data_IF_836991375403
#
_entry.id   IF_836991375403
#
_cell.length_a   1.000
_cell.length_b   1.000
_cell.length_c   1.000
_cell.angle_alpha   90.00
_cell.angle_beta   90.00
_cell.angle_gamma   90.00
#
_symmetry.space_group_name_H-M   'P 1'
#
loop_
_entity.id
_entity.type
_entity.pdbx_description
1 polymer ?
#
# COMPACT_ATOMS: atom_id res chain seq x y z
N UNK A 1 21.64 3.13 18.25
CA UNK A 1 21.61 4.01 19.35
C UNK A 1 20.04 3.48 19.78
N UNK A 2 20.03 3.12 20.91
CA UNK A 2 19.36 2.50 22.14
C UNK A 2 18.30 2.95 21.80
N UNK A 3 16.99 2.79 21.85
CA UNK A 3 15.76 3.74 22.10
C UNK A 3 15.28 3.69 23.58
N UNK A 4 15.85 4.06 24.34
CA UNK A 4 15.58 3.83 25.92
C UNK A 4 13.71 4.65 26.26
N UNK A 5 13.49 5.62 25.25
CA UNK A 5 12.40 5.97 25.61
C UNK A 5 11.06 4.86 25.25
N UNK A 6 11.19 3.96 24.09
CA UNK A 6 10.43 2.99 23.78
C UNK A 6 10.76 1.64 25.03
N UNK A 7 11.74 1.28 25.19
CA UNK A 7 12.13 0.63 26.85
C UNK A 7 11.62 0.45 27.89
N UNK A 8 11.68 2.19 28.02
CA UNK A 8 10.84 2.39 29.53
C UNK A 8 9.56 2.09 29.55
N UNK A 9 8.67 2.32 28.38
CA UNK A 9 7.18 2.24 27.84
C UNK A 9 7.04 0.74 27.52
N UNK A 10 7.82 -0.23 27.50
CA UNK A 10 7.72 -1.51 26.91
C UNK A 10 7.63 -2.04 28.59
N UNK A 11 9.17 -1.79 29.38
CA UNK A 11 8.92 -2.51 30.12
C UNK A 11 7.70 -2.04 31.81
N UNK A 12 7.47 -0.87 31.60
CA UNK A 12 6.59 -0.23 32.35
C UNK A 12 5.20 0.65 31.56
N UNK A 13 4.28 -0.11 31.69
CA UNK A 13 3.11 0.31 30.65
C UNK A 13 2.60 1.32 31.39
N UNK A 14 2.64 1.95 32.42
CA UNK A 14 1.84 2.93 33.00
C UNK A 14 3.17 3.78 33.11
N UNK A 15 4.21 4.09 32.62
CA UNK A 15 4.84 5.18 32.82
C UNK A 15 4.60 5.92 31.34
N UNK A 16 4.76 6.97 31.60
CA UNK A 16 4.08 8.21 30.31
C UNK A 16 5.24 9.20 30.39
N UNK A 17 5.28 9.49 29.40
CA UNK A 17 6.92 10.67 28.81
C UNK A 17 6.26 11.76 28.51
N UNK A 18 7.15 12.44 28.08
CA UNK A 18 6.81 13.78 27.94
C UNK A 18 5.88 13.95 26.62
N UNK A 19 5.00 14.92 27.03
CA UNK A 19 3.69 15.53 25.93
C UNK A 19 2.42 14.03 26.66
N UNK A 20 2.62 13.18 27.82
CA UNK A 20 1.49 12.26 28.07
C UNK A 20 1.04 13.02 29.31
N UNK A 21 -0.54 13.16 29.28
CA UNK A 21 -1.28 13.81 30.44
C UNK A 21 -0.79 12.48 31.94
N UNK A 22 -0.32 13.17 32.85
CA UNK A 22 0.55 12.79 33.92
C UNK A 22 1.82 12.00 34.10
N UNK A 23 2.29 12.60 33.42
CA UNK A 23 3.89 12.30 32.89
C UNK A 23 4.40 11.94 34.19
N UNK A 24 5.12 11.01 34.26
CA UNK A 24 6.03 9.98 35.73
C UNK A 24 7.16 9.90 35.21
N UNK A 25 7.98 10.12 33.84
CA UNK A 25 9.47 9.78 33.55
C UNK A 25 10.05 10.82 32.52
N UNK A 26 11.03 11.31 32.53
CA UNK A 26 11.47 11.89 31.01
C UNK A 26 13.03 11.29 31.19
N UNK A 27 13.67 11.55 29.73
CA UNK A 27 14.85 11.35 29.16
C UNK A 27 15.69 12.67 28.58
N UNK A 28 16.77 13.36 29.22
CA UNK A 28 17.07 14.37 28.60
C UNK A 28 18.84 13.79 28.44
N UNK A 29 19.63 14.60 27.36
CA UNK A 29 20.98 14.74 26.72
C UNK A 29 21.81 15.37 27.83
N UNK A 30 22.34 15.31 28.78
CA UNK A 30 23.25 15.44 29.14
C UNK A 30 25.13 15.43 28.70
N UNK A 31 25.73 16.62 28.86
CA UNK A 31 27.25 16.27 28.58
C UNK A 31 27.89 15.88 29.55
N UNK A 32 28.61 14.77 29.63
CA UNK A 32 29.66 14.34 30.22
C UNK A 32 30.94 15.63 30.44
N UNK A 33 31.85 14.48 31.13
CA UNK A 33 33.26 15.69 31.90
C UNK A 33 33.97 16.84 30.29
N UNK A 34 33.90 15.72 29.13
CA UNK A 34 34.52 15.75 27.52
C UNK A 34 33.45 16.42 26.82
N UNK A 35 32.27 16.42 27.00
CA UNK A 35 31.31 17.44 26.26
C UNK A 35 30.67 16.21 25.16
N UNK A 36 30.68 14.99 25.60
CA UNK A 36 30.14 13.95 25.17
C UNK A 36 28.59 13.71 25.82
N UNK A 37 28.01 14.16 25.06
CA UNK A 37 26.05 13.85 25.37
C UNK A 37 25.64 12.47 25.73
N UNK A 38 25.51 11.81 27.11
CA UNK A 38 25.07 10.91 27.35
C UNK A 38 23.61 10.86 27.94
N UNK A 39 22.73 10.23 27.27
CA UNK A 39 20.96 10.10 27.94
C UNK A 39 20.81 9.72 29.48
N UNK A 40 20.11 10.52 30.30
CA UNK A 40 20.19 10.30 31.25
C UNK A 40 18.38 10.10 31.69
N UNK A 41 17.76 9.59 32.81
CA UNK A 41 16.41 9.39 33.20
C UNK A 41 16.37 10.58 34.29
N UNK A 42 15.69 11.83 33.84
CA UNK A 42 15.81 13.27 34.49
C UNK A 42 14.73 12.94 35.80
N UNK A 43 13.80 12.50 35.25
CA UNK A 43 12.42 12.32 35.88
C UNK A 43 12.26 11.20 36.71
N UNK A 44 11.51 10.76 37.09
CA UNK A 44 10.96 9.10 37.65
C UNK A 44 10.33 9.70 38.99
N UNK A 45 9.03 9.28 38.70
CA UNK A 45 7.92 9.50 39.50
C UNK A 45 7.16 8.45 39.92
N UNK A 46 7.22 7.23 38.95
CA UNK A 46 5.87 6.16 38.81
C UNK A 46 6.40 4.87 39.97
N UNK A 47 5.54 4.31 40.80
CA UNK A 47 5.73 3.83 41.56
C UNK A 47 6.23 2.35 41.67
N UNK A 48 7.14 2.74 40.87
CA UNK A 48 8.27 1.35 40.59
C UNK A 48 10.11 1.77 40.92
N UNK A 49 10.84 1.32 41.18
CA UNK A 49 12.22 1.05 40.79
C UNK A 49 12.78 2.19 39.51
N UNK A 50 13.39 2.98 40.06
CA UNK A 50 14.04 3.32 38.59
C UNK A 50 14.69 2.89 38.25
N UNK A 51 14.82 2.16 36.62
CA UNK A 51 15.84 1.51 35.64
C UNK A 51 17.53 1.81 35.49
N UNK A 52 18.10 1.99 35.96
CA UNK A 52 19.37 1.75 34.91
C UNK A 52 19.45 1.62 33.59
N UNK A 53 20.34 2.93 33.11
CA UNK A 53 20.67 2.21 31.58
C UNK A 53 20.97 0.93 31.34
N UNK A 54 22.12 -0.31 31.61
CA UNK A 54 22.39 -1.03 31.97
C UNK A 54 21.13 -1.93 32.07
N UNK A 55 20.39 -1.63 33.07
CA UNK A 55 18.99 -2.42 33.18
C UNK A 55 18.39 -2.68 31.81
N UNK A 56 18.04 -1.71 31.36
CA UNK A 56 17.41 -0.78 30.01
C UNK A 56 18.05 -1.65 29.06
N UNK A 57 19.47 -2.19 28.78
CA UNK A 57 20.61 -2.53 27.50
C UNK A 57 20.02 -4.20 27.18
N UNK A 58 20.42 -4.43 28.89
CA UNK A 58 20.24 -6.28 29.34
C UNK A 58 18.77 -6.24 28.97
N UNK A 59 17.39 -5.52 29.35
CA UNK A 59 16.44 -5.50 29.19
C UNK A 59 16.04 -6.06 27.47
N UNK A 60 16.99 -5.16 26.64
CA UNK A 60 16.84 -4.62 25.37
C UNK A 60 17.19 -5.97 24.30
N UNK A 61 18.52 -6.32 25.06
CA UNK A 61 18.85 -7.79 24.71
C UNK A 61 18.22 -9.22 25.20
N UNK A 62 16.90 -8.97 25.89
CA UNK A 62 16.39 -9.92 26.34
C UNK A 62 15.34 -10.80 25.58
N UNK A 63 15.31 -11.92 25.27
CA UNK A 63 14.37 -13.03 24.50
C UNK A 63 12.64 -12.17 24.30
N UNK A 64 12.65 -11.74 25.15
CA UNK A 64 10.77 -11.43 25.22
C UNK A 64 10.74 -9.79 24.75
N UNK A 65 11.86 -9.32 25.61
CA UNK A 65 11.80 -7.90 24.34
C UNK A 65 12.01 -7.82 23.02
N UNK A 66 12.55 -8.86 22.67
CA UNK A 66 13.26 -9.41 21.48
C UNK A 66 11.83 -10.05 20.78
N UNK A 67 11.42 -10.41 20.76
CA UNK A 67 9.88 -10.96 20.26
C UNK A 67 9.18 -10.51 20.71
N UNK A 68 8.80 -9.45 21.69
CA UNK A 68 7.43 -8.69 21.44
C UNK A 68 7.44 -7.43 20.51
N UNK A 69 9.51 -6.52 20.43
CA UNK A 69 9.17 -6.11 19.20
C UNK A 69 9.25 -6.05 17.94
N UNK A 70 9.63 -7.61 17.98
CA UNK A 70 9.59 -8.50 16.23
C UNK A 70 8.23 -8.54 15.87
N UNK A 71 7.37 -9.11 17.24
CA UNK A 71 5.61 -8.88 17.02
C UNK A 71 5.72 -7.59 16.11
N UNK A 72 5.37 -6.70 17.01
CA UNK A 72 5.04 -4.80 16.81
C UNK A 72 5.78 -4.70 15.05
N UNK A 73 7.23 -5.05 14.83
CA UNK A 73 7.61 -4.87 13.42
C UNK A 73 7.02 -5.67 12.51
N UNK A 74 6.67 -6.94 12.54
CA UNK A 74 5.72 -7.83 11.63
C UNK A 74 4.48 -6.97 11.07
N UNK A 75 3.86 -6.97 12.51
CA UNK A 75 2.33 -6.38 12.38
C UNK A 75 2.53 -4.88 11.72
N UNK A 76 3.23 -4.32 11.95
CA UNK A 76 3.51 -2.84 11.04
C UNK A 76 4.31 -2.90 9.69
N UNK A 77 4.98 -4.19 9.38
CA UNK A 77 5.40 -4.29 7.56
C UNK A 77 4.23 -4.94 7.11
N UNK A 78 3.21 -5.80 7.49
CA UNK A 78 1.89 -6.59 6.98
C UNK A 78 1.17 -5.24 7.29
N UNK A 79 0.80 -4.42 7.85
CA UNK A 79 -0.12 -3.58 7.80
C UNK A 79 0.52 -2.72 6.25
N UNK A 80 1.63 -2.36 6.29
CA UNK A 80 2.66 -1.51 4.90
C UNK A 80 1.66 -2.20 4.11
N UNK A 81 2.31 -3.49 3.60
CA UNK A 81 2.11 -4.21 2.25
C UNK A 81 0.67 -4.16 1.86
N UNK A 82 -0.35 -4.10 2.78
CA UNK A 82 -1.71 -4.56 3.20
C UNK A 82 -2.21 -2.76 2.13
N UNK A 83 -1.57 -1.93 2.13
CA UNK A 83 -1.74 -0.80 2.28
C UNK A 83 -1.25 -0.28 1.10
N UNK A 84 -0.18 -0.70 0.96
CA UNK A 84 0.45 -0.88 -1.04
C UNK A 84 -0.41 -1.73 -1.48
N UNK A 85 -0.80 -2.21 -1.61
CA UNK A 85 -1.80 -3.38 -2.01
C UNK A 85 -3.11 -2.57 -2.27
N UNK A 86 -3.64 -2.37 -1.32
CA UNK A 86 -4.90 -1.68 -1.50
C UNK A 86 -4.47 -0.27 -2.59
N UNK A 87 -3.59 0.75 -2.52
CA UNK A 87 -3.17 2.01 -3.39
C UNK A 87 -3.00 1.24 -5.11
N UNK A 88 -2.25 0.36 -5.24
CA UNK A 88 -1.87 -0.70 -6.38
C UNK A 88 -3.20 -1.36 -6.93
N UNK A 89 -3.84 -1.38 -6.19
CA UNK A 89 -5.35 -1.56 -6.63
C UNK A 89 -6.51 -0.69 -7.03
N UNK A 90 -6.36 0.46 -6.38
CA UNK A 90 -7.09 1.90 -6.43
C UNK A 90 -6.57 2.35 -8.00
N UNK A 91 -5.36 2.79 -8.09
CA UNK A 91 -4.78 2.33 -9.79
C UNK A 91 -5.49 1.65 -10.23
N UNK A 92 -5.03 0.47 -10.55
CA UNK A 92 -5.81 -0.33 -11.19
C UNK A 92 -7.46 0.13 -11.90
N UNK A 93 -8.11 0.55 -10.47
CA UNK A 93 -9.54 0.67 -11.26
C UNK A 93 -9.63 1.82 -11.71
N UNK A 94 -8.90 3.04 -11.53
CA UNK A 94 -8.74 4.01 -13.24
C UNK A 94 -8.82 3.24 -14.16
N UNK A 95 -8.89 2.61 -14.68
CA UNK A 95 -8.84 1.79 -15.91
C UNK A 95 -10.04 1.10 -16.47
N UNK A 96 -10.87 1.05 -14.69
CA UNK A 96 -12.76 0.58 -14.94
C UNK A 96 -12.82 1.43 -15.86
N UNK A 97 -13.32 2.91 -15.79
CA UNK A 97 -14.21 3.34 -16.11
C UNK A 97 -13.65 3.59 -17.89
N UNK A 98 -12.67 3.60 -18.65
CA UNK A 98 -11.91 3.51 -19.14
C UNK A 98 -12.27 1.77 -20.12
N UNK A 99 -12.36 0.85 -19.28
CA UNK A 99 -13.02 -0.41 -19.82
C UNK A 99 -14.56 -0.39 -20.31
N UNK A 100 -15.37 0.51 -19.35
CA UNK A 100 -16.71 0.95 -19.20
C UNK A 100 -17.08 1.41 -20.82
N UNK A 101 -15.89 2.65 -20.62
CA UNK A 101 -16.47 3.87 -22.23
C UNK A 101 -16.21 2.56 -23.43
N UNK A 102 -14.87 1.98 -23.27
CA UNK A 102 -14.47 1.61 -24.61
C UNK A 102 -15.57 0.17 -24.83
N UNK A 103 -15.98 -0.44 -23.85
CA UNK A 103 -17.28 -1.87 -23.61
C UNK A 103 -18.01 -1.02 -24.59
N UNK A 104 -19.00 -0.23 -24.04
CA UNK A 104 -19.68 1.00 -24.85
C UNK A 104 -19.76 0.96 -26.26
N UNK A 105 -18.66 2.00 -26.63
CA UNK A 105 -17.94 2.35 -27.95
C UNK A 105 -17.72 1.27 -28.78
N UNK A 106 -17.20 -0.04 -28.29
CA UNK A 106 -17.12 -1.58 -28.59
C UNK A 106 -18.82 -1.75 -29.74
N UNK A 107 -19.43 -2.07 -28.33
CA UNK A 107 -20.71 -2.34 -28.79
C UNK A 107 -21.90 -1.49 -29.60
N UNK A 108 -21.60 -0.31 -29.71
CA UNK A 108 -21.61 0.90 -30.55
C UNK A 108 -21.39 0.62 -32.38
N UNK A 109 -19.79 0.52 -32.04
CA UNK A 109 -19.39 -0.10 -33.10
C UNK A 109 -19.60 -0.99 -33.84
N UNK A 110 -19.75 -2.60 -33.47
CA UNK A 110 -20.55 -3.65 -33.48
C UNK A 110 -21.79 -3.70 -34.39
N UNK A 111 -22.86 -2.90 -33.54
CA UNK A 111 -24.06 -2.37 -34.39
C UNK A 111 -24.10 -1.90 -35.23
N UNK A 112 -23.48 -0.92 -35.17
CA UNK A 112 -23.51 -0.26 -37.04
C UNK A 112 -22.92 -1.13 -38.24
N UNK A 113 -21.98 -1.99 -37.63
CA UNK A 113 -21.09 -3.18 -38.83
C UNK A 113 -22.29 -4.02 -39.26
N UNK A 114 -22.96 -4.47 -38.37
CA UNK A 114 -24.04 -5.25 -38.41
C UNK A 114 -24.86 -4.13 -38.89
N UNK A 115 -25.59 -3.63 -39.05
CA UNK A 115 -26.41 -2.66 -39.99
C UNK A 115 -26.05 -2.42 -41.28
N UNK A 116 -24.74 -2.08 -41.30
CA UNK A 116 -24.25 -2.04 -42.75
C UNK A 116 -23.84 -3.84 -43.53
N UNK A 117 -23.56 -4.33 -42.72
CA UNK A 117 -23.52 -5.60 -43.71
C UNK A 117 -24.73 -6.53 -44.07
N UNK A 118 -25.77 -6.32 -42.93
CA UNK A 118 -26.74 -7.74 -42.67
C UNK A 118 -27.85 -6.00 -43.53
N UNK A 119 -27.92 -5.24 -43.39
CA UNK A 119 -28.99 -4.21 -43.18
C UNK A 119 -29.67 -3.90 -42.37
N UNK A 120 -30.07 -2.67 -42.20
CA UNK A 120 -30.81 -1.99 -40.79
C UNK A 120 -32.20 -3.05 -40.61
N UNK A 121 -32.52 -3.43 -39.11
CA UNK A 121 -33.78 -3.76 -38.90
C UNK A 121 -34.58 -3.21 -38.81
N UNK A 122 -35.91 -4.26 -39.61
CA UNK A 122 -37.30 -3.25 -39.61
C UNK A 122 -37.82 -2.73 -39.02
N UNK A 123 -37.67 -2.86 -37.83
CA UNK A 123 -37.74 -2.17 -36.23
C UNK A 123 -36.36 -1.71 -35.98
N UNK A 124 -36.20 -0.40 -35.97
CA UNK A 124 -35.35 0.56 -35.90
C UNK A 124 -35.61 0.93 -34.69
N UNK A 125 -35.33 1.00 -33.04
CA UNK A 125 -34.81 1.50 -31.95
C UNK A 125 -34.12 2.99 -32.16
N UNK A 126 -35.44 4.24 -32.00
CA UNK A 126 -34.96 4.96 -32.88
C UNK A 126 -34.08 5.65 -31.97
N UNK A 127 -34.42 5.29 -30.18
CA UNK A 127 -33.75 6.06 -29.80
C UNK A 127 -32.07 5.40 -29.27
N UNK A 128 -32.26 4.45 -29.72
CA UNK A 128 -31.23 3.79 -29.64
C UNK A 128 -29.76 4.06 -31.38
N UNK A 129 -30.57 4.19 -31.98
CA UNK A 129 -29.92 3.94 -32.92
C UNK A 129 -29.27 6.14 -32.77
N UNK A 130 -30.03 7.03 -32.30
CA UNK A 130 -29.68 8.05 -32.19
C UNK A 130 -28.56 8.37 -31.12
N UNK A 131 -28.60 7.78 -30.06
CA UNK A 131 -27.49 7.63 -28.99
C UNK A 131 -26.28 6.87 -29.59
N UNK A 132 -26.69 5.95 -30.68
CA UNK A 132 -25.33 4.97 -31.41
C UNK A 132 -24.44 6.08 -32.42
N UNK A 133 -25.19 6.61 -32.92
CA UNK A 133 -24.40 7.54 -34.34
C UNK A 133 -24.12 9.10 -33.27
N UNK A 134 -24.68 9.94 -31.91
CA UNK A 134 -23.79 10.77 -31.85
C UNK A 134 -22.71 10.39 -31.09
N UNK A 135 -22.51 9.34 -30.20
CA UNK A 135 -21.53 8.56 -29.42
C UNK A 135 -20.13 8.05 -30.71
N UNK A 136 -20.82 7.66 -32.10
CA UNK A 136 -19.63 7.40 -32.71
C UNK A 136 -19.13 8.64 -33.31
N UNK A 137 -19.83 9.65 -33.67
CA UNK A 137 -19.47 11.15 -33.81
C UNK A 137 -18.59 11.85 -32.62
N UNK A 138 -19.14 11.85 -31.46
CA UNK A 138 -18.16 12.43 -30.66
C UNK A 138 -16.73 12.08 -30.41
N UNK A 139 -16.67 10.84 -30.40
CA UNK A 139 -15.43 9.85 -30.51
C UNK A 139 -14.81 9.93 -31.27
N UNK A 140 -15.04 10.20 -32.74
CA UNK A 140 -14.30 10.09 -34.38
C UNK A 140 -13.49 11.95 -34.11
N UNK A 141 -14.05 12.47 -32.96
CA UNK A 141 -13.98 14.17 -32.88
C UNK A 141 -12.81 14.66 -32.03
N UNK A 142 -12.89 13.02 -30.84
CA UNK A 142 -12.50 13.90 -29.53
C UNK A 142 -11.36 12.88 -28.73
N UNK A 143 -11.50 11.53 -29.15
CA UNK A 143 -10.54 10.64 -28.35
C UNK A 143 -9.81 9.48 -29.00
N UNK A 144 -10.05 9.19 -30.31
CA UNK A 144 -9.45 8.24 -30.89
C UNK A 144 -9.35 8.80 -32.42
N UNK A 145 -9.20 9.73 -33.11
CA UNK A 145 -10.04 9.98 -34.52
C UNK A 145 -8.71 8.97 -35.29
N UNK A 146 -9.76 7.99 -36.28
CA UNK A 146 -9.69 7.30 -37.12
C UNK A 146 -9.09 5.34 -36.70
N UNK A 147 -9.54 5.20 -35.37
CA UNK A 147 -9.76 3.87 -35.21
C UNK A 147 -10.89 3.13 -35.62
N UNK A 148 -10.59 2.20 -36.24
CA UNK A 148 -12.10 1.23 -36.69
C UNK A 148 -12.61 0.17 -36.03
N UNK A 149 -13.86 0.21 -36.06
CA UNK A 149 -14.40 -0.85 -34.66
C UNK A 149 -13.85 -2.02 -34.41
N UNK A 150 -12.99 -2.71 -35.25
CA UNK A 150 -11.97 -4.15 -34.69
C UNK A 150 -11.05 -3.63 -34.27
N UNK A 151 -10.46 -2.12 -34.27
CA UNK A 151 -9.22 -1.48 -33.63
C UNK A 151 -9.70 -1.35 -31.76
N UNK A 152 -11.19 -0.77 -31.80
CA UNK A 152 -12.06 -0.17 -30.40
C UNK A 152 -11.80 -1.51 -29.81
N UNK A 153 -12.59 -3.41 -30.25
CA UNK A 153 -12.53 -4.32 -29.69
C UNK A 153 -11.42 -4.90 -29.54
N UNK A 154 -10.23 -4.60 -30.17
CA UNK A 154 -8.75 -5.34 -29.46
C UNK A 154 -8.28 -4.39 -28.56
N UNK A 155 -8.24 -3.20 -28.66
CA UNK A 155 -8.19 -2.14 -27.15
C UNK A 155 -8.90 -2.63 -26.00
N UNK A 156 -10.48 -2.88 -26.04
CA UNK A 156 -10.71 -3.25 -25.04
C UNK A 156 -9.95 -4.47 -24.70
N UNK A 157 -10.24 -5.79 -25.50
CA UNK A 157 -9.12 -7.23 -24.86
C UNK A 157 -8.17 -6.87 -24.40
N UNK A 158 -7.25 -5.67 -25.12
CA UNK A 158 -5.85 -5.71 -24.58
C UNK A 158 -5.84 -4.62 -22.79
N UNK A 159 -6.89 -3.74 -22.37
CA UNK A 159 -6.63 -3.19 -21.56
C UNK A 159 -7.37 -3.82 -20.38
N UNK A 160 -8.43 -5.27 -20.63
CA UNK A 160 -8.75 -6.17 -20.14
C UNK A 160 -8.04 -6.79 -19.43
N UNK A 161 -6.99 -7.64 -20.46
CA UNK A 161 -5.87 -8.18 -20.37
C UNK A 161 -5.21 -7.68 -19.33
N UNK A 162 -4.47 -6.29 -19.42
CA UNK A 162 -3.89 -6.11 -18.48
C UNK A 162 -4.37 -5.82 -17.30
N UNK A 163 -5.77 -4.94 -17.07
CA UNK A 163 -6.23 -4.94 -15.95
C UNK A 163 -6.13 -6.39 -15.06
N UNK A 164 -6.53 -7.50 -15.87
CA UNK A 164 -6.28 -9.14 -15.03
C UNK A 164 -5.01 -9.73 -14.67
N UNK A 165 -3.87 -8.91 -15.32
CA UNK A 165 -2.49 -9.46 -14.99
C UNK A 165 -2.28 -8.29 -13.84
N UNK A 166 -2.64 -7.01 -14.02
CA UNK A 166 -2.28 -6.06 -12.90
C UNK A 166 -2.78 -6.48 -11.55
N UNK A 167 -3.94 -7.53 -11.75
CA UNK A 167 -4.56 -7.57 -10.50
C UNK A 167 -3.85 -8.94 -10.12
N UNK A 168 -3.53 -9.81 -10.68
CA UNK A 168 -3.12 -11.08 -10.21
C UNK A 168 -1.45 -10.77 -10.07
N UNK A 169 -0.93 -9.82 -10.47
CA UNK A 169 0.37 -9.52 -10.15
C UNK A 169 0.29 -9.19 -8.94
N UNK A 170 -0.66 -8.23 -8.53
CA UNK A 170 -0.70 -7.09 -6.97
C UNK A 170 -0.81 -8.26 -5.90
N UNK A 171 -1.40 -9.58 -6.49
CA UNK A 171 -2.13 -10.58 -4.97
C UNK A 171 -0.57 -11.57 -5.44
N UNK A 172 -0.18 -11.72 -6.20
CA UNK A 172 0.90 -12.45 -6.35
C UNK A 172 2.01 -12.34 -4.96
N UNK A 173 2.30 -10.61 -5.87
CA UNK A 173 3.35 -10.23 -4.53
C UNK A 173 3.26 -9.81 -3.71
N UNK A 174 1.70 -9.00 -3.08
CA UNK A 174 1.17 -9.42 -1.84
C UNK A 174 1.24 -10.96 -1.09
N UNK A 175 1.21 -11.64 -1.77
CA UNK A 175 1.11 -12.90 -1.26
C UNK A 175 2.62 -13.63 -0.47
N UNK A 176 3.46 -13.01 -1.31
CA UNK A 176 5.02 -13.36 -1.42
C UNK A 176 5.70 -12.41 -0.43
N UNK A 177 4.79 -11.05 -0.16
CA UNK A 177 5.73 -10.24 1.03
C UNK A 177 5.25 -10.85 1.94
N UNK A 178 3.81 -10.99 2.38
CA UNK A 178 3.57 -11.97 3.83
C UNK A 178 4.17 -12.74 4.02
N UNK A 179 4.63 -13.94 2.95
CA UNK A 179 5.61 -15.02 3.41
C UNK A 179 6.73 -14.66 3.73
N UNK A 180 7.53 -13.91 3.39
CA UNK A 180 8.29 -13.37 3.92
C UNK A 180 8.99 -12.55 5.01
N UNK A 181 7.82 -11.74 5.43
CA UNK A 181 7.34 -11.31 6.92
C UNK A 181 7.14 -12.40 7.79
N UNK A 182 6.46 -13.45 7.54
CA UNK A 182 6.08 -14.23 8.35
C UNK A 182 7.04 -15.04 8.79
N UNK A 183 8.22 -15.43 7.55
CA UNK A 183 9.66 -15.99 7.92
C UNK A 183 10.41 -15.42 8.30
N UNK A 184 10.81 -13.93 8.17
CA UNK A 184 11.76 -12.97 9.12
C UNK A 184 12.27 -13.71 10.80
N UNK A 185 13.33 -13.56 10.32
CA UNK A 185 14.04 -13.87 11.76
C UNK A 185 13.40 -12.84 12.96
N UNK A 186 13.15 -13.19 14.23
CA UNK A 186 12.88 -11.83 14.94
C UNK A 186 13.76 -11.04 15.81
N UNK A 187 15.16 -11.80 15.57
CA UNK A 187 16.65 -10.81 16.32
C UNK A 187 16.72 -10.06 15.76
N UNK A 188 17.74 -8.97 16.37
CA UNK A 188 18.18 -7.72 15.85
C UNK A 188 18.44 -7.29 14.12
N UNK A 189 18.50 -8.17 13.59
CA UNK A 189 18.77 -8.09 12.10
C UNK A 189 16.58 -8.18 11.41
N UNK A 190 15.84 -8.02 12.10
CA UNK A 190 14.53 -8.00 11.61
C UNK A 190 14.17 -6.65 11.09
N UNK A 191 14.91 -5.06 11.27
CA UNK A 191 14.61 -3.77 11.03
C UNK A 191 15.13 -4.48 9.83
N UNK A 192 16.12 -4.71 9.49
CA UNK A 192 17.08 -4.69 7.71
C UNK A 192 16.07 -5.74 7.01
N UNK A 193 15.61 -6.80 7.46
CA UNK A 193 15.44 -7.95 6.80
C UNK A 193 14.05 -7.06 6.36
N UNK A 194 13.03 -6.01 7.46
CA UNK A 194 12.02 -5.79 6.78
C UNK A 194 12.12 -4.18 6.15
N UNK A 195 13.28 -3.94 6.13
CA UNK A 195 13.40 -2.90 5.30
C UNK A 195 13.64 -3.48 3.92
N UNK A 196 14.35 -4.53 3.72
CA UNK A 196 14.70 -5.34 2.38
C UNK A 196 13.55 -5.47 1.69
N UNK A 197 12.76 -6.44 2.29
CA UNK A 197 11.42 -6.67 2.00
C UNK A 197 10.45 -5.55 1.26
N UNK A 198 10.80 -4.55 2.27
CA UNK A 198 9.57 -3.54 1.80
C UNK A 198 10.21 -2.56 0.33
N UNK A 199 11.61 -2.12 0.61
CA UNK A 199 12.01 -1.89 -0.41
C UNK A 199 11.98 -2.94 -2.07
N UNK A 200 12.13 -3.78 -1.91
CA UNK A 200 11.61 -4.97 -3.02
C UNK A 200 10.06 -4.58 -3.48
N UNK A 201 9.19 -4.24 -2.60
CA UNK A 201 8.03 -3.87 -3.10
C UNK A 201 7.05 -3.02 -3.17
N UNK A 202 7.87 -1.68 -3.06
CA UNK A 202 7.76 -0.26 -3.74
C UNK A 202 7.85 -0.30 -5.19
N UNK A 203 8.15 -1.23 -5.97
CA UNK A 203 8.15 -1.51 -7.00
C UNK A 203 6.34 -2.20 -7.97
N UNK A 204 5.69 -2.36 -6.98
CA UNK A 204 4.29 -3.00 -7.13
C UNK A 204 3.87 -2.04 -7.03
N UNK A 205 3.70 -0.25 -6.99
CA UNK A 205 3.27 0.80 -7.25
C UNK A 205 3.67 1.37 -8.52
N UNK A 206 4.14 1.06 -9.32
CA UNK A 206 4.81 0.81 -10.64
C UNK A 206 4.16 0.26 -11.65
N UNK A 207 3.16 -0.68 -11.37
CA UNK A 207 2.41 -1.76 -12.45
C UNK A 207 1.36 -0.65 -13.01
N UNK A 208 1.26 -0.49 -14.37
CA UNK A 208 0.43 0.26 -14.69
C UNK A 208 -1.39 0.06 -15.04
#
# INVERSE_FOLDING_TARGET
MTDYYTLIKTKYPEARGPFESGQNFELTSVPDEVGVYQTVISLWTLAAPQPTLAELDEYAASPEYLAARGAKLKAEAEKTVNDWANQAVMALKILEPELFYVAMVSNIAFRLLEWNTLGKPEEVDVMRFVVTHAEAQAYSETSAPGMTPADLLRLQESRWNQMQQGFAAIVYKRRLALEKIKLAPVDENLPDAMAAILAELETVQTIP
#
